data_IF_986297102627
#
_entry.id   IF_986297102627
#
_cell.length_a   1.000
_cell.length_b   1.000
_cell.length_c   1.000
_cell.angle_alpha   90.00
_cell.angle_beta   90.00
_cell.angle_gamma   90.00
#
_symmetry.space_group_name_H-M   'P 1'
#
loop_
_entity.id
_entity.type
_entity.pdbx_description
1 polymer ?
#
# COMPACT_ATOMS: atom_id res chain seq x y z
N UNK A 1 6.69 -18.10 13.74
CA UNK A 1 5.71 -17.59 14.30
C UNK A 1 5.81 -16.65 14.37
N UNK A 2 5.06 -15.27 13.57
CA UNK A 2 5.30 -14.31 14.07
C UNK A 2 4.79 -13.68 15.71
N UNK A 3 5.12 -12.50 16.50
CA UNK A 3 4.69 -12.69 17.93
C UNK A 3 3.48 -11.56 17.44
N UNK A 4 2.44 -12.42 18.32
CA UNK A 4 1.16 -11.30 18.67
C UNK A 4 1.70 -9.70 19.02
N UNK A 5 1.02 -8.55 18.51
CA UNK A 5 0.75 -7.51 18.83
C UNK A 5 0.36 -7.02 20.24
N UNK A 6 1.03 -6.40 21.16
CA UNK A 6 0.76 -6.53 22.54
C UNK A 6 -0.28 -5.22 22.45
N UNK A 7 -1.53 -5.34 23.03
CA UNK A 7 -2.49 -4.63 22.69
C UNK A 7 -1.92 -3.42 24.33
N UNK A 8 -2.35 -2.19 23.73
CA UNK A 8 -2.26 -0.91 25.26
C UNK A 8 -3.36 -1.35 26.73
N UNK A 9 -2.88 -1.01 27.61
CA UNK A 9 -3.81 -1.45 28.52
C UNK A 9 -4.74 -0.46 28.63
N UNK A 10 -4.67 0.56 28.39
CA UNK A 10 -5.47 1.25 28.27
C UNK A 10 -7.10 0.96 27.48
N UNK A 11 -6.94 0.31 27.06
CA UNK A 11 -7.97 -0.61 25.84
C UNK A 11 -8.40 -1.51 26.48
N UNK A 12 -7.60 -2.65 27.30
CA UNK A 12 -7.53 -3.41 28.21
C UNK A 12 -9.18 -3.66 29.01
N UNK A 13 -9.14 -2.46 29.71
CA UNK A 13 -9.58 -2.08 31.27
C UNK A 13 -11.04 -1.48 30.84
N UNK A 14 -11.26 0.05 29.84
CA UNK A 14 -12.06 0.58 29.75
C UNK A 14 -13.07 0.80 29.49
N UNK A 15 -14.40 0.84 30.21
CA UNK A 15 -16.03 1.03 30.06
C UNK A 15 -16.39 1.69 29.26
N UNK A 16 -15.01 2.92 29.21
CA UNK A 16 -15.81 3.64 27.64
C UNK A 16 -14.26 4.96 27.56
N UNK A 17 -13.73 4.21 26.60
CA UNK A 17 -12.23 5.20 26.55
C UNK A 17 -13.07 6.19 25.32
N UNK A 18 -12.61 7.32 25.46
CA UNK A 18 -13.25 8.48 24.69
C UNK A 18 -12.69 8.17 23.23
N UNK A 19 -13.39 8.06 22.11
CA UNK A 19 -12.77 8.40 20.68
C UNK A 19 -12.46 9.27 20.54
N UNK A 20 -11.36 9.67 20.54
CA UNK A 20 -10.37 10.67 19.92
C UNK A 20 -10.61 10.37 18.61
N UNK A 21 -11.14 10.88 17.59
CA UNK A 21 -11.07 11.00 16.45
C UNK A 21 -9.55 11.99 16.07
N UNK A 22 -9.07 11.09 15.54
CA UNK A 22 -7.45 11.59 15.14
C UNK A 22 -7.83 13.29 14.23
N UNK A 23 -7.98 14.04 14.27
CA UNK A 23 -7.72 15.34 13.48
C UNK A 23 -6.28 15.40 12.74
N UNK A 24 -6.81 15.48 11.35
CA UNK A 24 -5.53 15.92 10.33
C UNK A 24 -4.37 16.65 11.13
N UNK A 25 -4.80 17.72 11.49
CA UNK A 25 -4.18 18.53 12.39
C UNK A 25 -3.28 17.87 13.27
N UNK A 26 -3.64 17.35 14.42
CA UNK A 26 -2.98 16.67 15.28
C UNK A 26 -2.02 15.33 14.61
N UNK A 27 -2.32 14.72 13.47
CA UNK A 27 -1.61 13.73 12.47
C UNK A 27 -0.58 14.53 12.03
N UNK A 28 -0.45 15.59 11.09
CA UNK A 28 0.42 16.50 10.42
C UNK A 28 1.19 17.04 11.61
N UNK A 29 0.64 17.06 13.28
CA UNK A 29 1.87 17.76 14.48
C UNK A 29 3.32 16.54 14.63
N UNK A 30 2.18 15.21 14.66
CA UNK A 30 2.61 13.90 14.60
C UNK A 30 3.99 13.51 13.64
N UNK A 31 3.78 14.15 12.38
CA UNK A 31 4.78 13.50 11.08
C UNK A 31 5.64 14.79 11.22
N UNK A 32 5.49 16.11 11.76
CA UNK A 32 6.50 16.87 11.69
C UNK A 32 7.63 16.59 12.85
N UNK A 33 7.11 15.63 14.22
CA UNK A 33 7.60 15.44 15.02
C UNK A 33 8.66 14.14 14.47
N UNK A 34 8.11 13.28 13.64
CA UNK A 34 8.61 11.65 13.40
C UNK A 34 9.98 12.51 12.27
N UNK A 35 9.51 13.71 11.33
CA UNK A 35 10.56 14.95 10.72
C UNK A 35 11.89 15.10 11.71
N UNK A 36 11.32 15.63 12.34
CA UNK A 36 12.96 16.00 13.48
C UNK A 36 12.99 14.78 14.10
N UNK A 37 12.16 13.95 14.43
CA UNK A 37 13.42 12.66 14.90
C UNK A 37 14.43 11.89 13.76
N UNK A 38 13.79 11.66 12.35
CA UNK A 38 14.52 11.52 11.38
C UNK A 38 15.21 12.80 10.04
N UNK A 39 15.70 13.61 10.77
CA UNK A 39 16.36 14.85 10.32
C UNK A 39 16.33 15.29 9.02
N UNK A 40 14.82 14.76 8.13
CA UNK A 40 14.52 14.66 6.99
C UNK A 40 13.79 16.20 6.78
N UNK A 41 13.92 17.22 6.04
CA UNK A 41 13.03 18.18 5.29
C UNK A 41 12.36 17.61 4.11
N UNK A 42 11.48 17.27 3.69
CA UNK A 42 10.60 16.90 2.96
C UNK A 42 10.22 18.52 2.37
N UNK A 43 10.15 18.63 1.10
CA UNK A 43 10.19 19.78 0.43
C UNK A 43 8.63 19.73 0.21
N UNK A 44 8.01 20.30 0.60
CA UNK A 44 6.46 20.89 0.79
C UNK A 44 5.71 19.61 1.39
N UNK A 45 5.22 19.44 2.76
CA UNK A 45 3.86 19.02 3.43
C UNK A 45 3.39 18.85 2.04
N UNK A 46 3.08 17.49 1.11
CA UNK A 46 1.77 17.24 0.31
C UNK A 46 0.46 17.28 1.53
N UNK A 47 -0.54 18.33 1.70
CA UNK A 47 -1.27 18.55 2.34
C UNK A 47 -2.16 17.38 1.48
N UNK A 48 -2.38 16.01 2.72
CA UNK A 48 -3.82 15.23 2.24
C UNK A 48 -3.37 13.94 1.71
N UNK A 49 -2.09 13.43 1.46
CA UNK A 49 -1.54 11.99 1.09
C UNK A 49 -1.57 11.27 2.36
N UNK A 50 -2.31 10.95 2.88
CA UNK A 50 -2.33 9.85 4.41
C UNK A 50 -1.80 8.30 4.03
N UNK A 51 -1.79 7.86 2.82
CA UNK A 51 -1.23 6.76 2.27
C UNK A 51 0.32 7.10 2.36
N UNK A 52 0.78 7.99 1.98
CA UNK A 52 2.30 8.23 1.41
C UNK A 52 2.61 8.13 2.89
N UNK A 53 2.52 9.27 3.45
CA UNK A 53 2.69 8.97 4.78
C UNK A 53 2.60 7.57 5.76
N UNK A 54 2.09 6.70 6.02
CA UNK A 54 1.96 5.59 6.48
C UNK A 54 3.01 4.48 5.83
N UNK A 55 3.63 5.06 4.77
CA UNK A 55 4.54 3.87 4.03
C UNK A 55 6.39 4.78 4.61
N UNK A 56 6.01 6.31 4.78
CA UNK A 56 7.46 6.72 5.33
C UNK A 56 7.32 6.89 6.85
N UNK A 57 6.57 6.00 7.80
CA UNK A 57 6.62 6.27 8.93
C UNK A 57 7.06 4.46 8.99
N UNK A 58 5.96 3.67 8.12
CA UNK A 58 6.54 1.63 7.94
C UNK A 58 8.17 1.84 7.87
N UNK A 59 8.41 2.26 6.73
CA UNK A 59 9.89 2.59 6.27
C UNK A 59 11.02 3.16 6.69
N UNK A 60 10.56 4.36 7.86
CA UNK A 60 11.74 4.51 8.53
C UNK A 60 12.40 6.28 7.59
N UNK A 61 11.30 6.33 6.43
CA UNK A 61 11.64 7.40 6.36
C UNK A 61 12.32 7.24 4.46
N UNK A 62 12.55 5.74 4.28
CA UNK A 62 12.94 5.46 3.25
C UNK A 62 11.78 5.24 1.67
N UNK A 63 12.11 5.45 0.94
CA UNK A 63 11.28 5.34 0.18
C UNK A 63 11.02 4.18 -0.73
N UNK A 64 11.90 3.13 -0.64
CA UNK A 64 11.93 1.85 -1.24
C UNK A 64 12.97 1.08 -0.16
N UNK A 65 12.82 -0.15 -0.57
CA UNK A 65 13.87 -0.85 0.52
C UNK A 65 15.29 -1.87 -0.49
N UNK A 66 14.47 -1.94 -1.58
CA UNK A 66 15.99 -2.63 -2.33
C UNK A 66 17.19 -1.30 -2.46
N UNK A 67 18.07 -2.61 -2.44
CA UNK A 67 19.65 -2.38 -2.80
C UNK A 67 20.06 -1.52 -3.58
N UNK A 68 18.82 -1.40 -5.07
CA UNK A 68 19.53 -0.54 -6.39
C UNK A 68 19.20 0.33 -6.03
N UNK A 69 18.11 1.03 -5.70
CA UNK A 69 17.25 2.35 -5.39
C UNK A 69 18.01 3.92 -5.39
N UNK A 70 19.24 3.36 -4.38
CA UNK A 70 20.21 4.37 -4.24
C UNK A 70 20.72 4.82 -5.16
N UNK A 71 20.73 3.95 -6.53
CA UNK A 71 21.96 4.19 -8.15
C UNK A 71 21.02 3.77 -8.77
N UNK A 72 19.70 4.31 -8.58
CA UNK A 72 18.91 4.18 -10.08
C UNK A 72 18.90 5.38 -10.60
N UNK A 73 18.87 4.82 -12.23
CA UNK A 73 19.11 6.36 -13.19
C UNK A 73 17.46 6.03 -13.89
N UNK A 74 17.29 5.14 -14.26
CA UNK A 74 15.90 5.06 -15.27
C UNK A 74 14.76 4.43 -13.93
N UNK A 75 13.94 5.39 -13.72
CA UNK A 75 13.10 4.80 -12.63
C UNK A 75 11.32 5.10 -13.46
N UNK A 76 10.59 3.72 -13.34
CA UNK A 76 9.57 3.41 -13.68
C UNK A 76 8.47 3.49 -12.31
N UNK A 77 7.65 4.82 -12.01
CA UNK A 77 6.52 4.66 -11.27
C UNK A 77 4.86 4.03 -11.19
N UNK A 78 4.64 2.55 -11.57
CA UNK A 78 3.85 2.13 -11.94
C UNK A 78 2.54 2.70 -10.79
N UNK A 79 1.66 2.80 -11.06
CA UNK A 79 0.49 3.74 -10.46
C UNK A 79 0.46 5.14 -9.99
N UNK A 80 1.61 6.19 -10.61
CA UNK A 80 2.09 7.55 -9.68
C UNK A 80 1.46 8.18 -9.10
N UNK A 81 -0.41 7.81 -9.47
CA UNK A 81 -1.20 8.64 -8.71
C UNK A 81 -1.15 9.92 -9.03
N UNK A 82 -0.58 10.74 -7.77
CA UNK A 82 -0.21 12.37 -7.47
C UNK A 82 0.97 12.40 -8.38
N UNK A 83 1.45 11.39 -8.28
CA UNK A 83 3.02 11.86 -8.66
C UNK A 83 3.80 11.82 -7.62
N UNK A 84 3.53 11.82 -5.99
CA UNK A 84 4.07 12.34 -4.98
C UNK A 84 5.11 11.62 -4.79
N UNK A 85 5.00 10.33 -4.63
CA UNK A 85 6.58 9.60 -4.83
C UNK A 85 7.07 9.17 -5.37
N UNK A 86 7.18 9.64 -6.85
CA UNK A 86 7.81 10.34 -8.18
C UNK A 86 9.16 11.20 -8.07
N UNK A 87 8.29 12.63 -7.58
CA UNK A 87 8.45 13.71 -7.03
C UNK A 87 9.72 13.42 -5.83
N UNK A 88 9.01 12.84 -5.26
CA UNK A 88 9.94 12.97 -3.83
C UNK A 88 11.01 12.38 -3.90
N UNK A 89 10.78 10.81 -4.79
CA UNK A 89 12.02 10.01 -5.18
C UNK A 89 13.00 10.56 -5.90
N UNK A 90 12.70 11.34 -6.92
CA UNK A 90 13.92 12.00 -7.75
C UNK A 90 14.81 13.43 -6.85
N UNK A 91 14.08 13.91 -5.73
CA UNK A 91 14.77 14.38 -4.77
C UNK A 91 15.53 14.51 -4.30
N UNK A 92 15.75 12.98 -3.34
CA UNK A 92 16.76 12.14 -2.61
C UNK A 92 17.72 11.77 -3.36
N UNK A 93 17.55 12.04 -4.67
CA UNK A 93 19.12 11.55 -5.75
C UNK A 93 19.40 12.41 -6.67
N UNK A 94 19.63 13.76 -6.14
CA UNK A 94 20.46 15.05 -7.33
C UNK A 94 21.45 14.99 -7.82
N UNK A 95 22.16 13.86 -7.15
CA UNK A 95 23.50 13.44 -7.68
C UNK A 95 23.49 12.47 -8.74
N UNK A 96 22.46 11.33 -8.93
CA UNK A 96 22.50 10.21 -9.67
C UNK A 96 21.80 10.54 -10.69
N UNK A 97 21.63 11.82 -11.38
CA UNK A 97 20.74 12.51 -12.22
C UNK A 97 18.97 11.61 -12.67
N UNK A 98 18.96 11.16 -11.63
CA UNK A 98 17.67 10.07 -12.14
C UNK A 98 16.12 10.64 -12.77
N UNK A 99 16.22 9.93 -13.65
CA UNK A 99 14.65 10.28 -14.81
C UNK A 99 13.60 9.08 -13.92
N UNK A 100 12.93 9.95 -13.30
CA UNK A 100 11.76 9.30 -12.42
C UNK A 100 10.23 9.24 -13.30
N UNK A 101 10.10 8.46 -14.96
CA UNK A 101 8.69 8.06 -15.42
C UNK A 101 7.70 7.48 -14.29
N UNK A 102 6.74 8.69 -14.07
CA UNK A 102 5.24 8.51 -13.38
C UNK A 102 4.16 7.90 -14.45
N UNK A 103 3.34 6.71 -14.24
CA UNK A 103 2.34 6.83 -15.84
C UNK A 103 1.30 6.28 -14.27
N UNK A 104 0.18 6.59 -15.16
CA UNK A 104 -1.19 6.27 -14.56
C UNK A 104 -2.18 6.13 -15.47
N UNK A 105 -2.97 5.13 -14.94
CA UNK A 105 -4.23 5.35 -16.39
C UNK A 105 -5.61 6.45 -16.35
N UNK A 106 -5.50 6.80 -15.20
CA UNK A 106 -6.46 7.87 -14.89
C UNK A 106 -5.76 9.46 -15.17
N UNK A 107 -6.08 10.26 -15.79
CA UNK A 107 -5.09 11.81 -16.00
C UNK A 107 -5.55 12.65 -14.31
N UNK A 108 -4.66 12.08 -13.43
CA UNK A 108 -4.51 12.61 -12.28
C UNK A 108 -4.21 13.97 -12.13
N UNK A 109 -3.02 13.70 -13.02
CA UNK A 109 -2.06 15.19 -13.22
C UNK A 109 -1.62 15.54 -14.65
N UNK A 110 -2.13 16.89 -14.59
CA UNK A 110 -1.95 17.32 -16.10
C UNK A 110 -0.37 17.05 -16.85
N UNK A 111 0.41 16.89 -16.06
CA UNK A 111 1.97 16.81 -16.94
C UNK A 111 2.60 15.27 -16.77
N UNK A 112 1.78 14.31 -16.24
CA UNK A 112 2.27 13.20 -16.17
C UNK A 112 1.87 11.97 -17.20
N UNK A 113 2.38 11.38 -17.89
CA UNK A 113 2.05 10.61 -18.88
C UNK A 113 1.03 9.61 -18.82
N UNK A 114 -0.06 9.07 -19.23
CA UNK A 114 -1.49 8.29 -18.95
C UNK A 114 -0.77 7.07 -19.74
N UNK A 115 -0.95 6.00 -19.48
CA UNK A 115 -0.97 4.90 -20.31
C UNK A 115 -0.83 3.32 -19.66
N UNK A 116 -1.40 2.70 -20.37
CA UNK A 116 -2.45 1.37 -19.65
C UNK A 116 -0.85 0.40 -19.75
N UNK A 117 -0.48 0.16 -18.02
CA UNK A 117 0.42 -0.73 -17.96
C UNK A 117 0.20 -2.20 -18.74
N UNK A 118 -0.78 -2.26 -18.37
CA UNK A 118 -1.59 -3.64 -19.64
C UNK A 118 -0.82 -4.35 -21.13
N UNK A 119 -0.88 -3.00 -21.74
CA UNK A 119 -0.30 -2.81 -22.98
C UNK A 119 1.17 -2.92 -23.30
N UNK A 120 1.24 -3.15 -24.76
CA UNK A 120 2.76 -3.47 -24.66
C UNK A 120 3.38 -1.83 -24.81
N UNK A 121 4.81 -2.33 -23.69
CA UNK A 121 5.55 -0.90 -23.86
C UNK A 121 6.48 -0.57 -24.51
N UNK A 122 6.42 0.44 -25.21
CA UNK A 122 7.15 1.29 -25.95
C UNK A 122 8.46 2.25 -25.65
N UNK A 123 8.43 1.70 -24.58
CA UNK A 123 10.02 2.66 -23.96
C UNK A 123 11.30 2.04 -24.83
N UNK A 124 12.26 2.72 -25.82
CA UNK A 124 13.56 2.58 -26.20
C UNK A 124 14.57 2.29 -24.84
N UNK A 125 14.33 3.26 -23.82
CA UNK A 125 15.56 2.89 -22.54
C UNK A 125 14.98 1.95 -21.52
N UNK A 126 15.84 0.92 -21.03
CA UNK A 126 15.38 0.00 -19.73
C UNK A 126 14.96 0.52 -18.48
N UNK A 127 14.43 0.25 -17.75
CA UNK A 127 14.72 0.75 -16.53
C UNK A 127 15.42 0.19 -15.54
N UNK A 128 16.39 0.84 -14.34
CA UNK A 128 17.26 0.39 -13.56
C UNK A 128 16.97 0.09 -12.24
N UNK A 129 15.18 0.41 -11.89
CA UNK A 129 14.40 0.48 -11.13
C UNK A 129 12.82 0.55 -11.59
N UNK A 130 11.94 -0.52 -11.41
CA UNK A 130 10.74 -0.39 -11.71
C UNK A 130 9.96 -0.61 -10.31
N UNK A 131 9.03 0.46 -9.69
CA UNK A 131 8.11 0.77 -8.22
C UNK A 131 6.60 0.55 -8.51
N UNK A 132 6.32 0.07 -7.78
CA UNK A 132 4.77 -0.13 -8.19
C UNK A 132 4.16 0.08 -6.38
N UNK A 133 3.24 0.80 -5.97
CA UNK A 133 3.03 0.82 -4.91
C UNK A 133 1.25 0.80 -4.72
N UNK A 134 0.78 -0.18 -3.81
CA UNK A 134 -0.94 0.08 -3.59
C UNK A 134 -1.83 -0.38 -5.19
N UNK A 135 -1.14 -0.97 -5.89
CA UNK A 135 -1.54 -1.53 -7.17
C UNK A 135 -2.76 -2.19 -6.58
N UNK A 136 -2.75 -3.14 -5.70
CA UNK A 136 -3.64 -4.22 -5.68
C UNK A 136 -5.16 -4.01 -6.59
N UNK A 137 -5.61 -5.13 -6.80
CA UNK A 137 -6.77 -5.24 -8.37
C UNK A 137 -6.17 -4.37 -9.38
N UNK A 138 -5.05 -3.90 -10.07
CA UNK A 138 -4.87 -2.94 -10.52
C UNK A 138 -4.74 -3.56 -12.03
N UNK A 139 -3.85 -4.91 -11.69
CA UNK A 139 -3.49 -5.94 -12.84
C UNK A 139 -4.42 -7.03 -12.92
N UNK A 140 -5.24 -7.85 -14.58
CA UNK A 140 -5.94 -8.60 -14.30
C UNK A 140 -4.38 -10.32 -13.80
N UNK A 141 -3.51 -9.79 -14.53
CA UNK A 141 -2.56 -10.91 -13.95
C UNK A 141 -0.73 -10.43 -13.62
N UNK A 142 -1.29 -10.64 -12.02
CA UNK A 142 0.59 -10.19 -11.68
C UNK A 142 1.67 -10.68 -12.10
N UNK A 143 1.12 -12.16 -12.78
CA UNK A 143 2.43 -13.22 -13.29
C UNK A 143 3.03 -11.92 -15.03
N UNK A 144 1.87 -12.37 -15.37
CA UNK A 144 2.23 -11.04 -16.97
C UNK A 144 3.25 -9.97 -16.69
N UNK A 145 2.13 -9.00 -15.54
CA UNK A 145 2.67 -8.30 -15.38
C UNK A 145 4.27 -8.32 -14.67
N UNK A 146 4.37 -9.12 -13.83
CA UNK A 146 6.17 -9.56 -13.48
C UNK A 146 7.27 -9.78 -15.13
N UNK A 147 7.11 -10.27 -15.70
CA UNK A 147 7.65 -10.81 -16.71
C UNK A 147 7.51 -9.70 -17.87
N UNK A 148 6.50 -8.74 -17.96
CA UNK A 148 6.78 -7.71 -18.46
C UNK A 148 7.73 -6.47 -18.25
N UNK A 149 7.98 -6.51 -16.47
CA UNK A 149 8.81 -5.55 -15.38
C UNK A 149 9.88 -6.30 -15.60
N UNK A 150 10.02 -7.47 -15.56
CA UNK A 150 11.16 -8.05 -16.41
C UNK A 150 12.01 -8.04 -16.98
N UNK A 151 11.06 -8.03 -18.74
CA UNK A 151 11.79 -8.03 -19.81
C UNK A 151 12.00 -6.47 -19.97
N UNK A 152 11.35 -4.97 -19.27
CA UNK A 152 11.50 -3.56 -19.04
C UNK A 152 12.60 -3.14 -18.66
N UNK A 153 13.04 -3.88 -17.90
CA UNK A 153 14.65 -3.77 -16.63
C UNK A 153 15.98 -3.99 -17.08
N UNK A 154 16.66 -2.98 -17.41
CA UNK A 154 18.10 -3.21 -17.32
C UNK A 154 18.43 -4.74 -16.68
N UNK A 155 19.92 -5.02 -17.09
CA UNK A 155 20.41 -5.87 -16.63
C UNK A 155 20.70 -5.34 -14.93
N UNK A 156 20.77 -6.24 -14.17
CA UNK A 156 20.58 -6.41 -12.80
C UNK A 156 19.51 -4.89 -12.45
N UNK A 157 19.02 -4.40 -12.79
CA UNK A 157 17.44 -3.32 -12.31
C UNK A 157 16.85 -4.36 -11.22
N UNK A 158 15.85 -3.69 -10.83
CA UNK A 158 15.22 -3.81 -9.48
C UNK A 158 13.56 -3.86 -9.74
N UNK A 159 12.71 -4.92 -9.65
CA UNK A 159 11.20 -4.66 -9.41
C UNK A 159 11.07 -4.71 -7.78
N UNK A 160 10.77 -3.64 -7.49
CA UNK A 160 10.01 -3.45 -5.98
C UNK A 160 8.47 -3.04 -5.96
N UNK A 161 7.51 -4.71 -5.12
CA UNK A 161 5.88 -4.17 -4.90
C UNK A 161 5.65 -3.71 -3.59
N UNK A 162 4.84 -2.94 -3.21
CA UNK A 162 4.78 -2.52 -1.82
C UNK A 162 2.74 -2.38 -2.09
N UNK A 163 2.53 -3.08 -1.32
CA UNK A 163 1.29 -3.80 -1.55
C UNK A 163 0.24 -4.41 -0.38
N UNK A 164 -0.93 -3.92 0.09
CA UNK A 164 -1.81 -4.57 1.17
C UNK A 164 -2.52 -5.86 0.35
N UNK A 165 -2.24 -6.88 1.85
CA UNK A 165 -2.94 -7.69 1.97
C UNK A 165 -4.21 -8.14 2.36
N UNK A 166 -5.37 -8.69 1.61
CA UNK A 166 -6.66 -8.94 2.28
C UNK A 166 -7.54 -10.56 2.56
N UNK A 167 -7.23 -10.63 3.30
CA UNK A 167 -8.60 -9.65 3.89
C UNK A 167 -7.90 -9.19 5.63
N UNK A 168 -8.44 -8.51 6.69
CA UNK A 168 -7.84 -8.03 7.61
C UNK A 168 -7.64 -9.64 8.57
N UNK A 169 -6.11 -9.17 9.33
CA UNK A 169 -6.16 -10.31 9.96
C UNK A 169 -6.23 -9.81 11.54
N UNK A 170 -6.08 -10.81 12.19
CA UNK A 170 -6.60 -10.51 14.08
C UNK A 170 -5.96 -11.96 14.40
N UNK A 171 -5.13 -11.28 15.70
CA UNK A 171 -4.20 -12.94 16.52
C UNK A 171 -4.92 -13.19 17.60
N UNK A 172 -6.06 -12.64 18.00
CA UNK A 172 -7.12 -12.99 19.81
C UNK A 172 -8.05 -12.85 19.26
N UNK A 173 -8.76 -12.80 18.15
CA UNK A 173 -10.31 -13.79 17.53
C UNK A 173 -11.03 -12.41 18.53
N UNK A 174 -10.65 -10.70 18.70
CA UNK A 174 -11.39 -9.82 18.70
C UNK A 174 -12.32 -9.60 17.32
N UNK A 175 -11.79 -9.74 15.97
CA UNK A 175 -12.63 -9.33 15.05
C UNK A 175 -13.36 -11.17 14.88
N UNK A 176 -15.19 -11.18 15.41
CA UNK A 176 -15.43 -12.23 14.61
C UNK A 176 -16.18 -11.93 13.06
N UNK A 177 -15.29 -12.77 12.73
CA UNK A 177 -15.56 -13.48 10.59
C UNK A 177 -16.85 -13.43 10.11
N UNK A 178 -17.67 -13.78 11.14
CA UNK A 178 -19.73 -14.04 11.26
C UNK A 178 -19.94 -12.86 10.92
N UNK A 179 -19.99 -11.93 12.21
CA UNK A 179 -20.63 -11.10 12.68
C UNK A 179 -19.74 -9.38 12.16
N UNK A 180 -18.13 -9.64 11.97
CA UNK A 180 -17.77 -8.54 11.73
C UNK A 180 -18.73 -7.73 10.63
N UNK A 181 -18.72 -6.41 10.33
CA UNK A 181 -18.75 -5.61 8.87
C UNK A 181 -17.31 -5.04 8.30
N UNK A 182 -16.30 -5.15 9.18
CA UNK A 182 -15.17 -5.33 8.13
C UNK A 182 -14.94 -6.24 7.54
N UNK A 183 -14.94 -7.76 8.04
CA UNK A 183 -15.28 -9.31 7.48
C UNK A 183 -15.92 -8.93 6.46
N UNK A 184 -17.30 -8.70 5.89
CA UNK A 184 -18.29 -8.35 5.73
C UNK A 184 -17.88 -7.49 4.40
N UNK A 185 -17.28 -6.54 5.01
CA UNK A 185 -16.68 -5.75 3.79
C UNK A 185 -15.51 -6.02 2.89
N UNK A 186 -14.89 -6.48 3.51
CA UNK A 186 -13.79 -7.24 3.19
C UNK A 186 -13.89 -8.90 2.15
N UNK A 187 -14.84 -9.60 1.97
CA UNK A 187 -15.52 -10.56 1.06
C UNK A 187 -16.00 -10.02 0.57
N UNK A 188 -16.96 -8.88 1.03
CA UNK A 188 -17.72 -8.58 -0.79
C UNK A 188 -16.39 -7.75 -1.78
N UNK A 189 -15.60 -7.01 -1.51
CA UNK A 189 -14.98 -6.85 -1.93
C UNK A 189 -13.77 -7.75 -2.84
N UNK A 190 -13.31 -8.79 -1.97
CA UNK A 190 -12.61 -10.40 -2.94
C UNK A 190 -13.46 -10.82 -3.86
N UNK A 191 -14.87 -11.06 -3.62
CA UNK A 191 -15.32 -11.66 -4.37
C UNK A 191 -16.07 -10.80 -5.49
N UNK A 192 -16.40 -9.23 -5.38
CA UNK A 192 -16.43 -8.49 -6.69
C UNK A 192 -15.39 -8.33 -7.59
N UNK A 193 -13.92 -8.62 -6.71
CA UNK A 193 -12.82 -8.45 -7.57
C UNK A 193 -12.45 -9.44 -8.66
N UNK A 194 -12.84 -10.62 -8.03
CA UNK A 194 -12.96 -11.79 -8.70
C UNK A 194 -13.85 -11.94 -9.60
N UNK A 195 -15.08 -11.48 -9.37
CA UNK A 195 -15.95 -11.36 -10.94
C UNK A 195 -15.50 -10.16 -11.83
N UNK A 196 -14.93 -9.30 -11.53
CA UNK A 196 -14.05 -8.27 -12.20
C UNK A 196 -12.94 -9.00 -13.08
N UNK A 197 -13.02 -9.77 -13.21
CA UNK A 197 -11.19 -10.88 -13.38
C UNK A 197 -9.81 -9.79 -13.02
N UNK A 198 -10.30 -9.16 -11.92
CA UNK A 198 -8.77 -8.59 -11.29
C UNK A 198 -8.68 -8.91 -9.62
N UNK A 199 -8.35 -9.84 -9.52
CA UNK A 199 -8.53 -10.73 -7.86
C UNK A 199 -7.61 -9.56 -6.91
N UNK A 200 -8.23 -9.00 -5.90
CA UNK A 200 -7.37 -8.43 -4.70
C UNK A 200 -7.03 -9.55 -3.98
N UNK A 201 -5.74 -9.25 -3.50
CA UNK A 201 -5.66 -9.98 -1.62
C UNK A 201 -4.57 -10.88 -2.37
N UNK A 202 -3.80 -11.19 -3.89
CA UNK A 202 -2.51 -11.44 -4.34
C UNK A 202 -1.36 -11.20 -3.52
N UNK A 203 -1.16 -10.44 -2.82
CA UNK A 203 0.30 -9.59 -2.15
C UNK A 203 1.61 -10.64 -1.58
N UNK A 204 0.51 -12.08 -1.03
CA UNK A 204 1.14 -13.02 -0.33
C UNK A 204 1.96 -14.23 -1.20
N UNK A 205 1.63 -13.70 -2.84
CA UNK A 205 1.93 -14.27 -4.07
C UNK A 205 3.39 -13.90 -4.76
N UNK A 206 3.52 -12.42 -4.27
CA UNK A 206 4.65 -11.63 -5.03
C UNK A 206 5.98 -11.97 -5.42
N UNK A 207 6.11 -12.41 -4.10
CA UNK A 207 7.51 -13.17 -3.92
C UNK A 207 7.49 -14.60 -4.91
N UNK A 208 6.81 -15.65 -4.79
CA UNK A 208 7.02 -16.77 -5.42
C UNK A 208 6.47 -16.51 -7.02
N UNK A 209 5.57 -15.34 -7.39
CA UNK A 209 5.29 -14.80 -8.96
C UNK A 209 7.23 -14.32 -9.34
N UNK A 210 7.69 -13.42 -8.68
CA UNK A 210 8.83 -13.02 -8.60
C UNK A 210 10.04 -13.95 -9.26
N UNK A 211 10.03 -15.02 -8.16
CA UNK A 211 11.45 -16.12 -8.32
C UNK A 211 10.91 -16.92 -9.44
N UNK A 212 9.67 -17.32 -9.63
CA UNK A 212 8.97 -18.16 -10.97
C UNK A 212 9.46 -17.10 -12.23
N UNK A 213 9.10 -15.70 -12.38
CA UNK A 213 9.60 -15.10 -13.35
C UNK A 213 11.24 -15.36 -13.88
N UNK A 214 12.05 -15.64 -12.51
CA UNK A 214 13.37 -15.87 -12.95
C UNK A 214 14.19 -14.63 -12.27
N UNK A 215 13.79 -13.65 -11.48
CA UNK A 215 13.75 -12.83 -10.44
C UNK A 215 15.18 -13.42 -9.39
N UNK A 216 16.51 -12.79 -8.87
CA UNK A 216 17.06 -13.45 -8.09
C UNK A 216 17.18 -12.66 -6.86
N UNK A 217 18.17 -12.86 -5.66
CA UNK A 217 17.73 -11.35 -4.96
C UNK A 217 16.67 -11.58 -4.59
N UNK A 218 15.66 -12.15 -4.00
CA UNK A 218 13.92 -11.56 -4.25
C UNK A 218 13.98 -12.16 -2.48
N UNK A 219 13.75 -10.84 -1.98
CA UNK A 219 13.19 -10.99 -0.24
C UNK A 219 11.63 -10.57 -0.32
N UNK A 220 11.03 -10.34 0.90
CA UNK A 220 9.85 -10.31 1.09
C UNK A 220 10.20 -10.03 2.75
N UNK A 221 9.33 -8.48 2.86
CA UNK A 221 9.19 -7.63 4.13
C UNK A 221 8.10 -7.71 4.48
N UNK A 222 7.42 -8.11 5.88
CA UNK A 222 5.88 -7.76 5.90
C UNK A 222 5.84 -6.51 7.20
N UNK A 223 5.09 -5.93 7.20
CA UNK A 223 4.61 -5.01 8.14
C UNK A 223 3.21 -5.06 8.09
N UNK A 224 3.03 -4.67 9.86
CA UNK A 224 1.63 -4.68 10.02
C UNK A 224 0.93 -3.19 10.14
N UNK A 225 -0.21 -2.87 9.70
CA UNK A 225 -0.89 -1.73 9.68
C UNK A 225 -1.93 -2.03 10.50
N UNK A 226 -1.86 -1.58 11.94
CA UNK A 226 -3.22 -1.49 12.42
C UNK A 226 -4.32 -0.87 12.07
N UNK A 227 -5.79 -1.28 12.29
CA UNK A 227 -6.62 -1.07 11.92
C UNK A 227 -6.76 0.57 12.92
N UNK A 228 -6.82 0.65 14.09
CA UNK A 228 -6.48 1.78 14.71
C UNK A 228 -5.59 1.65 15.94
N UNK A 229 -5.78 2.76 16.76
CA UNK A 229 -4.77 2.70 18.00
C UNK A 229 -5.07 1.62 19.19
N UNK A 230 -5.17 0.40 18.82
CA UNK A 230 -5.10 -0.41 19.98
C UNK A 230 -3.78 -1.13 20.62
N UNK A 231 -2.84 -0.75 19.69
CA UNK A 231 -1.27 -1.52 19.87
C UNK A 231 -0.54 -0.41 20.96
N UNK A 232 0.05 -1.10 22.00
CA UNK A 232 1.01 -0.79 22.76
C UNK A 232 2.25 0.03 22.17
N UNK A 233 2.64 -0.99 21.05
CA UNK A 233 4.38 -0.17 20.53
C UNK A 233 3.64 1.59 20.00
N UNK A 234 4.28 2.14 20.34
CA UNK A 234 4.50 3.59 19.99
C UNK A 234 4.59 3.95 18.47
N UNK A 235 5.20 2.95 17.53
CA UNK A 235 5.07 3.01 16.03
C UNK A 235 3.75 2.45 15.57
N UNK A 236 3.74 1.28 16.06
CA UNK A 236 2.09 0.41 15.55
C UNK A 236 0.94 1.38 16.15
N UNK A 237 1.09 1.79 17.36
CA UNK A 237 0.01 3.14 17.89
C UNK A 237 -0.50 4.24 16.68
N UNK A 238 0.43 4.93 16.33
CA UNK A 238 0.65 5.71 15.71
C UNK A 238 0.08 5.38 13.74
N UNK A 239 1.18 4.50 13.12
CA UNK A 239 0.27 3.96 12.73
C UNK A 239 -0.69 3.66 12.34
N UNK A 240 -1.67 2.92 12.94
CA UNK A 240 -2.99 2.85 13.52
C UNK A 240 -3.69 3.95 13.30
N UNK A 241 -3.36 5.16 14.03
CA UNK A 241 -3.64 6.19 14.07
C UNK A 241 -4.37 7.08 12.90
N UNK A 242 -2.94 6.93 11.55
CA UNK A 242 -2.87 7.55 10.66
C UNK A 242 -3.74 6.33 9.42
N UNK A 243 -3.61 5.11 9.39
CA UNK A 243 -4.00 4.27 8.88
C UNK A 243 -6.30 4.21 8.57
N UNK A 244 -6.28 4.52 10.26
CA UNK A 244 -7.68 4.66 10.64
C UNK A 244 -8.01 5.83 9.84
N UNK A 245 -7.74 7.24 9.74
CA UNK A 245 -7.99 8.04 9.30
C UNK A 245 -7.92 7.94 7.34
N UNK A 246 -6.85 7.31 6.73
CA UNK A 246 -6.42 6.86 5.48
C UNK A 246 -8.28 6.32 4.89
N UNK A 247 -8.41 5.28 5.78
CA UNK A 247 -9.62 4.21 5.40
C UNK A 247 -10.42 4.85 5.56
N UNK A 248 -10.89 5.54 6.37
CA UNK A 248 -12.11 6.53 6.85
C UNK A 248 -12.42 7.27 5.61
N UNK A 249 -11.43 8.19 4.99
CA UNK A 249 -11.31 8.62 3.72
C UNK A 249 -11.82 8.03 2.71
N UNK A 250 -11.19 6.51 2.35
CA UNK A 250 -11.29 6.08 1.37
C UNK A 250 -12.27 5.66 1.47
N UNK A 251 -12.92 4.72 1.91
CA UNK A 251 -13.82 3.19 2.49
C UNK A 251 -15.07 3.52 1.18
N UNK A 252 -15.85 4.83 1.54
CA UNK A 252 -16.93 4.79 0.24
C UNK A 252 -16.51 4.24 -1.24
N UNK A 253 -15.52 5.34 -1.32
CA UNK A 253 -15.22 5.47 -3.24
C UNK A 253 -14.44 3.94 -3.12
N UNK A 254 -13.85 3.32 -2.76
CA UNK A 254 -13.56 1.73 -2.75
C UNK A 254 -14.78 0.89 -2.89
N UNK A 255 -15.59 1.30 -2.35
CA UNK A 255 -16.80 0.54 -1.81
C UNK A 255 -17.99 0.09 -3.42
N UNK A 256 -18.30 1.72 -3.46
CA UNK A 256 -19.20 1.94 -3.80
C UNK A 256 -19.33 1.60 -5.80
N UNK A 257 -18.18 1.55 -6.71
CA UNK A 257 -17.65 0.95 -7.64
C UNK A 257 -17.96 -0.56 -8.04
N UNK A 258 -17.48 -1.02 -6.90
CA UNK A 258 -17.51 -2.55 -6.66
C UNK A 258 -18.88 -3.24 -6.33
N UNK A 259 -19.37 -3.03 -5.34
CA UNK A 259 -20.66 -2.99 -5.05
C UNK A 259 -21.61 -3.19 -5.53
N UNK A 260 -21.79 -1.88 -5.86
CA UNK A 260 -23.13 -1.61 -7.13
C UNK A 260 -22.92 -2.04 -8.14
N UNK A 261 -21.89 -2.10 -8.92
CA UNK A 261 -21.43 -2.34 -10.33
C UNK A 261 -21.59 -4.27 -10.60
N UNK A 262 -20.56 -4.41 -9.63
CA UNK A 262 -20.44 -5.78 -9.81
C UNK A 262 -21.33 -7.13 -8.60
N UNK A 263 -22.11 -6.07 -8.01
CA UNK A 263 -22.28 -7.25 -6.47
C UNK A 263 -23.59 -6.89 -6.47
N UNK A 264 -24.24 -6.10 -7.35
CA UNK A 264 -25.98 -5.61 -7.66
C UNK A 264 -26.14 -4.88 -6.18
N UNK A 265 -25.50 -4.46 -5.04
CA UNK A 265 -25.79 -3.84 -4.07
C UNK A 265 -26.66 -2.77 -4.02
N UNK A 266 -28.03 -2.09 -3.71
CA UNK A 266 -28.29 -0.57 -3.29
C UNK A 266 -27.06 0.42 -3.01
N UNK A 267 -27.35 1.76 -3.64
CA UNK A 267 -26.47 2.61 -3.04
C UNK A 267 -26.48 2.72 -1.38
N UNK A 268 -27.91 2.69 -1.14
CA UNK A 268 -28.31 2.69 -0.15
C UNK A 268 -27.38 1.76 1.07
N UNK A 269 -27.12 0.89 0.96
CA UNK A 269 -27.10 -1.02 1.42
C UNK A 269 -25.27 -0.49 1.62
N UNK A 270 -24.77 0.05 0.67
CA UNK A 270 -23.33 0.23 0.70
C UNK A 270 -23.13 1.35 1.97
N UNK A 271 -23.14 2.55 1.49
CA UNK A 271 -23.43 3.31 2.39
C UNK A 271 -23.68 2.71 3.92
N UNK A 272 -24.88 2.09 3.95
CA UNK A 272 -25.19 1.58 5.87
C UNK A 272 -23.85 0.42 6.38
N UNK A 273 -23.41 -0.30 4.95
CA UNK A 273 -22.15 -1.16 5.19
C UNK A 273 -21.02 -0.27 5.60
N UNK A 274 -20.73 1.12 4.89
CA UNK A 274 -19.94 1.79 5.24
C UNK A 274 -19.80 2.65 6.62
N UNK A 275 -21.03 2.72 7.29
CA UNK A 275 -21.34 3.60 8.24
C UNK A 275 -20.88 2.21 9.33
N UNK A 276 -20.84 1.32 9.45
CA UNK A 276 -20.91 0.10 10.11
C UNK A 276 -19.22 -0.55 10.12
N UNK A 277 -18.76 -0.24 9.36
CA UNK A 277 -17.67 -0.83 8.96
C UNK A 277 -16.79 0.71 9.59
N UNK A 278 -16.93 1.94 9.79
CA UNK A 278 -16.45 2.98 10.36
C UNK A 278 -16.09 3.20 11.60
N UNK A 279 -17.75 2.41 12.12
CA UNK A 279 -17.29 2.51 13.57
C UNK A 279 -17.45 1.34 14.30
N UNK A 280 -16.32 0.34 13.53
CA UNK A 280 -15.88 -1.07 13.62
C UNK A 280 -14.44 -0.59 13.93
N UNK A 281 -13.83 -0.10 12.46
CA UNK A 281 -12.68 0.44 12.60
C UNK A 281 -12.18 1.42 13.71
N UNK A 282 -12.94 2.29 14.41
CA UNK A 282 -12.63 3.27 15.82
C UNK A 282 -12.99 2.53 16.72
N UNK A 283 -13.53 1.43 16.70
CA UNK A 283 -13.37 0.48 18.04
C UNK A 283 -11.57 -0.12 18.56
N UNK A 284 -11.48 0.60 19.62
CA UNK A 284 -10.31 -0.29 19.93
C UNK A 284 -10.30 -1.56 20.84
N UNK A 285 -11.06 -2.17 20.58
CA UNK A 285 -11.14 -3.17 20.96
C UNK A 285 -10.87 -4.23 20.21
N UNK A 286 -11.52 -4.24 18.72
CA UNK A 286 -11.18 -4.65 17.77
C UNK A 286 -9.75 -4.53 17.23
N UNK A 287 -8.67 -5.79 17.59
CA UNK A 287 -7.50 -5.52 17.21
C UNK A 287 -7.01 -6.22 15.70
N UNK A 288 -7.64 -5.50 15.25
CA UNK A 288 -7.26 -5.60 13.25
C UNK A 288 -6.16 -5.08 13.16
N UNK A 289 -5.41 -5.76 11.86
CA UNK A 289 -4.20 -5.05 11.45
C UNK A 289 -4.42 -5.72 9.82
N UNK A 290 -3.84 -5.01 8.67
CA UNK A 290 -3.66 -5.47 7.72
C UNK A 290 -1.78 -6.10 7.54
N UNK A 291 -1.90 -6.73 6.45
CA UNK A 291 -0.50 -7.00 6.70
C UNK A 291 -0.05 -6.43 5.02
N UNK A 292 1.10 -5.47 5.21
CA UNK A 292 1.50 -4.67 4.29
C UNK A 292 2.84 -5.37 3.76
N UNK A 293 2.82 -6.15 2.27
CA UNK A 293 4.14 -6.62 1.63
C UNK A 293 4.90 -5.70 0.83
N UNK A 294 6.58 -5.91 0.90
CA UNK A 294 7.21 -5.02 0.39
C UNK A 294 7.91 -6.27 0.26
N UNK A 295 7.92 -6.67 -1.43
CA UNK A 295 8.30 -7.48 -2.03
C UNK A 295 9.46 -6.73 -3.30
N UNK A 296 10.67 -7.39 -3.30
CA UNK A 296 11.44 -6.89 -4.23
C UNK A 296 12.39 -8.12 -4.90
N UNK A 297 13.07 -8.27 -6.51
CA UNK A 297 13.53 -8.83 -6.80
C UNK A 297 14.22 -7.77 -7.91
N UNK A 298 15.77 -8.82 -8.08
CA UNK A 298 16.37 -8.27 -9.45
C UNK A 298 16.65 -9.10 -10.51
N UNK A 299 16.95 -8.42 -11.43
CA UNK A 299 17.51 -9.11 -12.85
C UNK A 299 18.88 -9.76 -12.99
N UNK A 300 18.76 -10.85 -13.03
CA UNK A 300 20.28 -11.19 -13.57
C UNK A 300 20.77 -10.48 -14.67
N UNK A 301 22.35 -10.64 -14.80
CA UNK A 301 22.90 -10.23 -15.49
C UNK A 301 22.71 -10.80 -17.19
N UNK A 302 22.28 -12.02 -17.11
CA UNK A 302 22.48 -13.40 -18.64
C UNK A 302 20.53 -13.07 -18.84
N UNK A 303 19.95 -12.27 -18.43
CA UNK A 303 18.15 -12.49 -19.05
C UNK A 303 17.65 -13.92 -18.04
N UNK A 304 16.79 -13.83 -18.59
CA UNK A 304 15.88 -14.81 -18.33
C UNK A 304 16.18 -16.76 -18.37
N UNK A 305 16.73 -17.10 -17.30
CA UNK A 305 16.98 -18.91 -17.94
C UNK A 305 16.39 -19.10 -19.11
N UNK A 306 16.87 -19.78 -20.18
CA UNK A 306 16.14 -20.65 -20.42
C UNK A 306 15.46 -21.77 -20.36
#
# INVERSE_FOLDING_TARGET
MQEQIAVDPDFESALEVPLEEPSTSSLRSSLLQFQQENGRTYHRLSEGNLQDNLYLITLDGKRALNPGAETAKQVLDMGTGTGLWALEFADQHPEAQVSVVGVDLSPIQPALPIDDLEKEWTWKVPFDFVFCRMMTGSFADPEAMAKKVFNGLSAEGWYEIQDIQLPVFCDDGTLDPKTSPIMKWQEGLIDASKKLGRPLGASDQYKAILERTGFHNVDETIFRWPTNSWPKDRKLKELGKWNLANFDAGLEGVSLALFTRVLSWSKEDVLALCADVRRELRNPKVHGYWKIYVVYGQKPKGGIPE
#
